data_IF_707037833820
#
_entry.id   IF_707037833820
#
_cell.length_a   1.000
_cell.length_b   1.000
_cell.length_c   1.000
_cell.angle_alpha   90.00
_cell.angle_beta   90.00
_cell.angle_gamma   90.00
#
_symmetry.space_group_name_H-M   'P 1'
#
loop_
_entity.id
_entity.type
_entity.pdbx_description
1 polymer ?
#
# COMPACT_ATOMS: atom_id res chain seq x y z
N UNK A 1 -19.02 -4.49 9.11
CA UNK A 1 -19.91 -4.43 7.71
C UNK A 1 -18.60 -4.91 7.00
N UNK A 2 -19.52 -5.27 5.82
CA UNK A 2 -18.08 -5.49 4.52
C UNK A 2 -17.61 -4.18 4.50
N UNK A 3 -17.70 -2.97 4.40
CA UNK A 3 -16.64 -1.97 4.23
C UNK A 3 -15.77 -1.44 5.22
N UNK A 4 -15.74 -2.19 6.28
CA UNK A 4 -14.95 -1.85 7.46
C UNK A 4 -14.29 -3.02 7.50
N UNK A 5 -14.51 -4.09 6.65
CA UNK A 5 -13.51 -5.54 6.38
C UNK A 5 -12.86 -5.03 5.51
N UNK A 6 -13.11 -4.43 4.22
CA UNK A 6 -12.49 -4.15 3.12
C UNK A 6 -11.28 -2.83 3.91
N UNK A 7 -11.80 -1.53 5.14
CA UNK A 7 -10.81 -0.79 5.09
C UNK A 7 -9.58 -1.39 5.98
N UNK A 8 -9.98 -2.62 6.79
CA UNK A 8 -9.01 -3.07 7.42
C UNK A 8 -7.98 -3.93 7.00
N UNK A 9 -8.59 -4.41 5.33
CA UNK A 9 -7.80 -5.13 4.75
C UNK A 9 -7.05 -4.38 3.76
N UNK A 10 -7.20 -3.70 3.61
CA UNK A 10 -6.53 -2.36 2.62
C UNK A 10 -5.00 -1.70 3.63
N UNK A 11 -5.41 -1.25 5.02
CA UNK A 11 -4.78 -1.02 6.11
C UNK A 11 -3.83 -2.34 6.19
N UNK A 12 -4.02 -3.19 6.39
CA UNK A 12 -2.97 -4.43 7.05
C UNK A 12 -2.50 -5.20 5.37
N UNK A 13 -2.66 -4.95 4.11
CA UNK A 13 -2.12 -4.82 2.88
C UNK A 13 -1.34 -3.52 2.82
N UNK A 14 -1.14 -2.69 3.05
CA UNK A 14 -0.41 -1.50 3.21
C UNK A 14 0.97 -1.88 3.86
N UNK A 15 0.32 -1.96 5.52
CA UNK A 15 1.28 -2.08 6.50
C UNK A 15 2.48 -3.07 5.93
N UNK A 16 2.34 -3.91 5.40
CA UNK A 16 2.79 -5.40 4.77
C UNK A 16 3.74 -4.95 3.97
N UNK A 17 3.10 -4.02 2.87
CA UNK A 17 3.77 -3.59 1.63
C UNK A 17 4.84 -2.94 2.13
N UNK A 18 4.66 -1.87 3.07
CA UNK A 18 5.88 -0.82 3.40
C UNK A 18 6.81 -1.44 4.41
N UNK A 19 6.55 -2.17 5.44
CA UNK A 19 7.39 -3.23 6.15
C UNK A 19 8.45 -3.68 5.43
N UNK A 20 7.66 -4.47 4.61
CA UNK A 20 9.30 -5.34 3.36
C UNK A 20 9.85 -4.49 2.83
N UNK A 21 9.34 -3.06 2.34
CA UNK A 21 10.21 -1.71 1.65
C UNK A 21 10.97 -0.86 2.31
N UNK A 22 10.59 -0.84 3.72
CA UNK A 22 11.12 -0.03 4.30
C UNK A 22 12.31 -1.05 5.41
N UNK A 23 11.64 -2.08 6.02
CA UNK A 23 12.08 -3.04 7.17
C UNK A 23 12.82 -3.93 6.98
N UNK A 24 13.34 -4.11 5.32
CA UNK A 24 14.21 -5.04 5.06
C UNK A 24 15.64 -5.17 5.63
N UNK A 25 15.90 -5.42 6.93
CA UNK A 25 17.58 -5.63 7.64
C UNK A 25 18.07 -6.29 5.99
N UNK A 26 19.35 -5.77 5.50
CA UNK A 26 19.63 -6.32 4.62
C UNK A 26 20.86 -7.68 5.45
N UNK A 27 20.43 -8.38 5.35
CA UNK A 27 21.06 -9.54 6.05
C UNK A 27 21.50 -10.27 4.39
N UNK A 28 22.62 -9.73 4.26
CA UNK A 28 23.62 -10.88 3.18
C UNK A 28 23.84 -9.84 2.11
N UNK A 29 24.38 -8.98 1.23
CA UNK A 29 25.07 -8.43 0.60
C UNK A 29 26.09 -7.16 0.62
N UNK A 30 27.13 -7.65 0.79
CA UNK A 30 27.85 -6.73 0.73
C UNK A 30 27.78 -5.64 -0.50
N UNK A 31 27.61 -4.95 -1.25
CA UNK A 31 27.86 -3.92 -2.14
C UNK A 31 27.86 -2.51 -1.03
N UNK A 32 28.87 -2.05 -1.00
CA UNK A 32 29.32 -0.84 -1.04
C UNK A 32 28.17 0.69 -1.51
N UNK A 33 27.50 1.16 -0.42
CA UNK A 33 26.64 2.01 -1.08
C UNK A 33 26.70 2.74 0.47
N UNK A 34 27.15 3.91 0.73
CA UNK A 34 26.93 5.15 1.19
C UNK A 34 26.05 4.96 2.53
N UNK A 35 26.01 5.07 3.83
CA UNK A 35 25.61 5.72 4.90
C UNK A 35 24.52 6.80 4.25
N UNK A 36 22.99 6.19 4.11
CA UNK A 36 21.84 7.07 3.77
C UNK A 36 21.18 6.30 2.85
N UNK A 37 20.02 5.67 3.78
CA UNK A 37 18.74 5.13 3.40
C UNK A 37 18.68 5.48 2.05
N UNK A 38 18.80 4.73 0.83
CA UNK A 38 18.11 4.95 -0.15
C UNK A 38 16.86 5.02 -0.38
N UNK A 39 16.21 5.95 -0.78
CA UNK A 39 14.56 6.84 -0.59
C UNK A 39 13.92 5.67 -1.74
N UNK A 40 12.81 5.36 -0.86
CA UNK A 40 11.94 4.20 -1.22
C UNK A 40 11.67 4.81 -2.38
N UNK A 41 11.60 3.52 -4.31
CA UNK A 41 10.80 4.15 -5.25
C UNK A 41 9.61 5.09 -5.12
N UNK A 42 8.67 4.13 -3.90
CA UNK A 42 7.51 3.96 -3.77
C UNK A 42 7.37 4.06 -2.39
N UNK A 43 6.20 5.10 -1.83
CA UNK A 43 5.74 5.19 -0.38
C UNK A 43 4.18 5.45 -0.66
N UNK A 44 3.45 4.37 0.17
CA UNK A 44 2.39 4.19 0.05
C UNK A 44 1.69 4.35 1.61
N UNK A 45 0.77 5.27 1.95
CA UNK A 45 0.30 5.32 3.36
C UNK A 45 -1.31 5.08 3.52
N UNK A 46 -2.06 4.93 4.45
CA UNK A 46 -3.38 4.75 4.75
C UNK A 46 -3.90 5.05 6.07
N UNK A 47 -5.03 5.98 5.92
CA UNK A 47 -5.67 7.03 7.03
C UNK A 47 -7.16 6.21 6.89
N UNK A 48 -7.83 6.34 7.72
CA UNK A 48 -9.06 6.31 8.25
C UNK A 48 -9.90 7.96 7.78
N UNK A 49 -11.10 8.17 7.28
CA UNK A 49 -11.25 9.29 7.06
C UNK A 49 -12.93 9.48 7.51
N UNK A 50 -13.53 10.29 7.13
CA UNK A 50 -15.03 10.43 7.47
C UNK A 50 -15.48 10.25 9.10
N UNK A 51 -17.09 10.60 9.06
CA UNK A 51 -17.39 10.71 10.61
C UNK A 51 -17.18 9.00 10.94
N UNK A 52 -16.37 8.93 12.39
CA UNK A 52 -16.60 7.82 12.98
C UNK A 52 -15.46 6.75 11.88
N UNK A 53 -14.44 7.37 11.41
CA UNK A 53 -13.34 6.60 10.63
C UNK A 53 -14.09 5.54 9.30
N UNK A 54 -15.38 5.62 9.30
CA UNK A 54 -16.41 4.92 8.02
C UNK A 54 -15.52 5.09 6.79
N UNK A 55 -14.77 5.53 6.37
CA UNK A 55 -13.94 5.37 5.05
C UNK A 55 -12.26 5.50 5.27
N UNK A 56 -11.64 5.20 4.18
CA UNK A 56 -10.37 4.83 4.31
C UNK A 56 -9.90 6.03 2.83
N UNK A 57 -8.49 6.91 3.37
CA UNK A 57 -7.66 7.79 2.04
C UNK A 57 -6.53 6.72 1.98
N UNK A 58 -6.03 6.49 0.83
CA UNK A 58 -5.06 5.97 0.44
C UNK A 58 -3.88 6.72 0.02
N UNK A 59 -2.91 7.55 0.04
CA UNK A 59 -1.71 8.04 -0.39
C UNK A 59 -1.01 7.35 -1.13
N UNK A 60 -0.41 7.65 -2.55
CA UNK A 60 0.63 6.89 -3.24
C UNK A 60 1.64 7.79 -3.54
N UNK A 61 3.14 7.92 -3.55
CA UNK A 61 3.95 8.37 -3.85
C UNK A 61 5.12 7.73 -4.63
N UNK A 62 5.43 7.74 -6.43
CA UNK A 62 6.02 6.90 -6.58
C UNK A 62 6.23 7.85 -8.02
N UNK A 63 7.68 7.31 -8.61
CA UNK A 63 7.97 7.60 -9.71
C UNK A 63 7.40 7.05 -11.13
N UNK A 64 7.05 5.83 -11.00
CA UNK A 64 6.41 5.70 -12.33
C UNK A 64 4.85 5.35 -12.20
N UNK A 65 3.96 5.84 -13.16
CA UNK A 65 2.65 5.62 -13.42
C UNK A 65 2.03 3.35 -12.69
N UNK A 66 2.95 3.02 -13.88
CA UNK A 66 2.84 0.81 -14.03
C UNK A 66 2.42 1.57 -12.23
N UNK A 67 3.72 2.02 -11.58
CA UNK A 67 3.99 1.44 -9.95
C UNK A 67 2.24 1.84 -9.40
N UNK A 68 1.70 2.74 -9.99
CA UNK A 68 0.34 3.34 -9.24
C UNK A 68 -0.54 2.91 -9.59
N UNK A 69 -0.98 1.89 -10.54
CA UNK A 69 -1.65 1.02 -11.23
C UNK A 69 -1.01 -0.51 -10.61
N UNK A 70 -0.17 -0.88 -10.02
CA UNK A 70 0.14 -2.10 -9.27
C UNK A 70 -0.74 -2.24 -7.94
N UNK A 71 -0.62 -0.43 -7.47
CA UNK A 71 -1.14 -0.73 -6.01
C UNK A 71 -2.70 -0.37 -6.43
N UNK A 72 -3.06 -0.07 -7.21
CA UNK A 72 -4.48 0.39 -7.29
C UNK A 72 -5.20 -0.87 -7.18
N UNK A 73 -4.51 -1.63 -7.93
CA UNK A 73 -5.28 -3.31 -8.44
C UNK A 73 -4.88 -4.15 -7.49
N UNK A 74 -3.50 -3.91 -6.15
CA UNK A 74 -3.45 -4.67 -5.68
C UNK A 74 -3.81 -4.30 -3.93
N UNK A 75 -4.50 -3.07 -3.96
CA UNK A 75 -5.50 -2.91 -2.51
C UNK A 75 -6.79 -2.50 -3.16
N UNK A 76 -7.61 -2.43 -4.04
CA UNK A 76 -8.63 -2.55 -4.42
C UNK A 76 -9.24 -3.77 -4.70
N UNK A 77 -8.29 -4.99 -4.94
CA UNK A 77 -9.13 -6.08 -4.83
C UNK A 77 -9.95 -6.12 -4.15
N UNK A 78 -9.61 -5.81 -2.81
CA UNK A 78 -10.45 -6.32 -1.82
C UNK A 78 -12.07 -5.57 -2.06
N UNK A 79 -12.12 -4.84 -2.76
CA UNK A 79 -13.11 -4.20 -2.82
C UNK A 79 -14.22 -4.68 -4.05
N UNK A 80 -13.77 -6.01 -4.71
CA UNK A 80 -14.92 -6.63 -5.69
C UNK A 80 -16.08 -7.86 -4.78
N UNK A 81 -15.96 -8.12 -3.71
CA UNK A 81 -16.99 -8.39 -2.61
C UNK A 81 -18.22 -7.67 -2.87
N UNK A 82 -17.73 -6.18 -2.62
CA UNK A 82 -18.73 -4.91 -2.43
C UNK A 82 -19.18 -4.11 -3.81
N UNK A 83 -18.71 -4.46 -5.00
CA UNK A 83 -18.71 -3.99 -6.46
C UNK A 83 -19.31 -4.91 -7.17
N UNK A 84 -18.71 -5.94 -7.15
CA UNK A 84 -19.23 -6.98 -7.91
C UNK A 84 -18.53 -7.42 -9.52
N UNK A 85 -17.19 -6.94 -9.04
CA UNK A 85 -16.19 -6.14 -10.18
C UNK A 85 -15.02 -5.90 -9.80
N UNK A 86 -13.95 -6.56 -10.35
CA UNK A 86 -12.70 -5.24 -9.71
C UNK A 86 -12.49 -4.35 -10.22
N UNK A 87 -12.23 -3.13 -9.24
CA UNK A 87 -11.88 -1.80 -10.13
C UNK A 87 -11.00 -1.38 -11.10
N UNK A 88 -10.23 -2.27 -10.77
CA UNK A 88 -9.00 -1.60 -11.80
C UNK A 88 -8.77 -3.59 -12.74
N UNK A 89 -8.97 -3.34 -13.55
CA UNK A 89 -8.89 -4.61 -14.99
C UNK A 89 -7.63 -3.89 -15.96
#
# INVERSE_FOLDING_TARGET
>A
TKLKEVQSQVQENVKRMMYEKLYTPTLGCKKRKSFGQTKPDMIVSCSAFGPKGTGGVARISTITTESVYRILHLQLASMDPLLGASPYH
#
